data_IF_128297226591
#
_entry.id   IF_128297226591
#
_cell.length_a   1.000
_cell.length_b   1.000
_cell.length_c   1.000
_cell.angle_alpha   90.00
_cell.angle_beta   90.00
_cell.angle_gamma   90.00
#
_symmetry.space_group_name_H-M   'P 1'
#
loop_
_entity.id
_entity.type
_entity.pdbx_description
1 polymer ?
#
# COMPACT_ATOMS: atom_id res chain seq x y z
N UNK A 1 -34.08 -18.52 11.53
CA UNK A 1 -32.47 -19.12 11.62
C UNK A 1 -31.76 -17.90 11.13
N UNK A 2 -30.99 -16.90 11.96
CA UNK A 2 -30.08 -15.96 11.38
C UNK A 2 -29.15 -15.96 10.34
N UNK A 3 -28.92 -15.82 8.65
CA UNK A 3 -28.12 -16.19 8.32
C UNK A 3 -27.22 -15.49 8.91
N UNK A 4 -25.86 -16.78 8.99
CA UNK A 4 -24.42 -16.47 9.85
C UNK A 4 -23.38 -16.42 8.25
N UNK A 5 -22.62 -15.40 8.23
CA UNK A 5 -21.79 -15.21 7.34
C UNK A 5 -21.08 -16.52 7.31
N UNK A 6 -20.89 -16.79 5.43
CA UNK A 6 -20.31 -18.19 4.94
C UNK A 6 -18.88 -18.12 5.93
N UNK A 7 -18.06 -19.60 6.52
CA UNK A 7 -17.17 -19.78 6.97
C UNK A 7 -16.30 -18.89 8.17
N UNK A 8 -17.24 -17.76 8.59
CA UNK A 8 -16.55 -16.77 9.28
C UNK A 8 -17.44 -16.57 10.45
N UNK A 9 -18.27 -17.87 10.71
CA UNK A 9 -19.17 -17.50 12.10
C UNK A 9 -18.05 -18.27 12.77
N UNK A 10 -18.28 -17.26 14.37
CA UNK A 10 -17.58 -17.87 15.54
C UNK A 10 -18.06 -18.64 15.86
N UNK A 11 -19.19 -19.33 15.75
CA UNK A 11 -20.37 -20.62 16.05
C UNK A 11 -20.16 -21.95 15.32
N UNK A 12 -19.66 -21.43 14.09
CA UNK A 12 -19.74 -22.84 13.28
C UNK A 12 -18.24 -23.17 12.67
N UNK A 13 -17.33 -22.17 12.35
CA UNK A 13 -16.09 -21.79 11.52
C UNK A 13 -15.04 -23.06 12.78
N UNK A 14 -14.23 -23.81 11.84
CA UNK A 14 -13.54 -24.14 12.67
C UNK A 14 -11.93 -23.28 12.47
N UNK A 15 -11.92 -22.10 12.23
CA UNK A 15 -11.13 -21.11 12.20
C UNK A 15 -10.61 -20.52 13.59
N UNK A 16 -11.24 -21.41 14.68
CA UNK A 16 -11.13 -20.63 15.87
C UNK A 16 -9.76 -20.04 16.47
N UNK A 17 -8.83 -21.12 16.34
CA UNK A 17 -7.20 -21.37 16.49
C UNK A 17 -6.72 -19.76 15.14
N UNK A 18 -6.98 -19.64 14.54
CA UNK A 18 -6.42 -18.40 13.22
C UNK A 18 -5.58 -17.65 14.55
N UNK A 19 -4.75 -16.99 14.37
CA UNK A 19 -4.11 -16.12 14.72
C UNK A 19 -4.85 -14.98 14.08
N UNK A 20 -5.92 -13.97 14.64
CA UNK A 20 -6.60 -12.71 14.00
C UNK A 20 -6.24 -11.21 14.55
N UNK A 21 -5.22 -11.64 16.20
CA UNK A 21 -5.24 -10.21 16.26
C UNK A 21 -3.89 -10.27 16.08
N UNK A 22 -2.99 -9.11 15.35
CA UNK A 22 -1.37 -9.31 15.36
C UNK A 22 -0.82 -8.24 16.56
N UNK A 23 -1.68 -7.37 17.32
CA UNK A 23 -1.18 -6.21 18.47
C UNK A 23 -1.26 -7.05 19.79
N UNK A 24 -2.11 -8.16 19.97
CA UNK A 24 -2.26 -8.71 21.15
C UNK A 24 -2.22 -10.31 21.10
N UNK A 25 -2.06 -10.87 20.03
CA UNK A 25 -1.88 -11.86 19.50
C UNK A 25 -2.85 -12.95 19.56
N UNK A 26 -4.24 -12.79 19.98
CA UNK A 26 -5.10 -13.22 19.84
C UNK A 26 -5.51 -13.96 19.07
N UNK A 27 -6.17 -15.05 19.62
CA UNK A 27 -6.47 -15.99 18.22
C UNK A 27 -8.07 -15.57 17.92
N UNK A 28 -8.70 -16.33 16.85
CA UNK A 28 -10.14 -15.65 16.76
C UNK A 28 -11.03 -16.03 17.32
N UNK A 29 -11.15 -17.16 18.72
CA UNK A 29 -12.03 -17.97 19.32
C UNK A 29 -12.00 -16.93 20.48
N UNK A 30 -11.17 -15.95 20.74
CA UNK A 30 -11.01 -15.35 22.10
C UNK A 30 -10.98 -14.04 22.16
N UNK A 31 -11.57 -13.11 20.64
CA UNK A 31 -11.72 -12.19 20.26
C UNK A 31 -13.68 -11.69 20.31
N UNK A 32 -14.27 -10.59 20.78
CA UNK A 32 -15.26 -10.37 20.53
C UNK A 32 -15.71 -9.63 19.17
N UNK A 33 -16.32 -10.43 18.25
CA UNK A 33 -16.55 -9.63 17.00
C UNK A 33 -17.71 -8.42 16.91
N UNK A 34 -18.29 -8.02 18.00
CA UNK A 34 -18.49 -7.22 18.56
C UNK A 34 -17.80 -5.77 19.00
N UNK A 35 -16.71 -6.66 19.51
CA UNK A 35 -15.84 -5.06 20.15
C UNK A 35 -14.64 -4.78 18.98
N UNK A 36 -14.67 -5.77 18.65
CA UNK A 36 -12.95 -6.30 17.84
C UNK A 36 -13.55 -6.88 16.26
N UNK A 37 -13.96 -5.77 15.40
CA UNK A 37 -14.56 -6.62 14.20
C UNK A 37 -13.46 -7.39 13.27
N UNK A 38 -13.80 -8.19 12.27
CA UNK A 38 -12.58 -9.01 11.48
C UNK A 38 -13.15 -8.17 10.05
N UNK A 39 -11.50 -8.16 9.58
CA UNK A 39 -11.41 -7.62 8.31
C UNK A 39 -10.99 -8.88 6.96
N UNK A 40 -11.40 -9.73 6.53
CA UNK A 40 -11.61 -10.78 5.40
C UNK A 40 -10.64 -10.01 4.05
N UNK A 41 -9.32 -10.35 3.92
CA UNK A 41 -8.46 -9.87 2.82
C UNK A 41 -8.88 -10.59 1.14
N UNK A 42 -8.73 -10.52 0.08
CA UNK A 42 -9.18 -11.08 -0.72
C UNK A 42 -8.16 -11.88 -1.00
N UNK A 43 -7.29 -12.50 -0.43
CA UNK A 43 -6.39 -13.61 -0.18
C UNK A 43 -6.99 -14.77 0.05
N UNK A 44 -8.05 -14.31 1.54
CA UNK A 44 -8.42 -15.46 2.24
C UNK A 44 -8.35 -15.19 3.54
N UNK A 45 -7.45 -14.47 4.12
CA UNK A 45 -6.68 -14.42 5.40
C UNK A 45 -7.54 -12.90 6.25
N UNK A 46 -7.77 -13.27 7.02
CA UNK A 46 -8.57 -11.92 7.85
C UNK A 46 -8.31 -11.68 9.11
N UNK A 47 -8.27 -10.32 9.91
CA UNK A 47 -7.48 -10.07 11.06
C UNK A 47 -8.22 -9.12 11.69
N UNK A 48 -8.26 -8.63 12.75
CA UNK A 48 -9.06 -7.84 13.65
C UNK A 48 -8.55 -6.04 12.98
N UNK A 49 -9.80 -5.21 12.74
CA UNK A 49 -9.84 -4.27 11.53
C UNK A 49 -8.54 -3.29 12.11
N UNK A 50 -8.54 -3.12 13.60
CA UNK A 50 -7.46 -2.66 14.22
C UNK A 50 -5.81 -3.31 13.71
N UNK A 51 -5.41 -4.45 13.93
CA UNK A 51 -4.14 -5.02 13.50
C UNK A 51 -4.20 -4.79 12.32
N UNK A 52 -5.20 -4.56 11.42
CA UNK A 52 -4.72 -4.43 9.77
C UNK A 52 -4.68 -2.92 9.58
N UNK A 53 -5.56 -1.75 10.29
CA UNK A 53 -5.35 -0.38 9.74
C UNK A 53 -4.00 0.14 10.76
N UNK A 54 -3.31 -0.20 11.29
CA UNK A 54 -2.02 -0.34 11.79
C UNK A 54 -0.97 -0.32 11.06
N UNK A 55 -1.45 -2.05 9.92
CA UNK A 55 -0.38 -2.73 9.29
C UNK A 55 -0.57 -1.98 8.21
N UNK A 56 -1.53 -1.63 7.44
CA UNK A 56 -2.09 -1.07 6.15
C UNK A 56 -1.31 0.52 6.35
N UNK A 57 -1.35 1.66 7.32
CA UNK A 57 -0.76 2.42 7.62
C UNK A 57 -1.90 4.01 7.25
N UNK A 58 -3.17 3.20 7.86
CA UNK A 58 -4.66 4.28 8.17
C UNK A 58 -3.81 5.91 8.25
N UNK A 59 -3.31 5.72 9.16
CA UNK A 59 -3.03 7.00 10.07
C UNK A 59 -2.02 7.32 9.18
N UNK A 60 -1.36 7.46 7.95
CA UNK A 60 -0.55 7.98 7.22
C UNK A 60 -1.37 8.56 5.97
N UNK A 61 -2.55 8.71 5.59
CA UNK A 61 -3.62 9.00 4.89
C UNK A 61 -5.13 9.29 5.25
N UNK A 62 -5.19 9.44 7.22
CA UNK A 62 -6.27 9.95 7.47
C UNK A 62 -5.80 10.64 9.26
N UNK A 63 -6.22 12.09 9.03
CA UNK A 63 -6.18 12.32 10.87
C UNK A 63 -7.03 11.70 11.27
N UNK A 64 -6.42 11.24 12.72
CA UNK A 64 -6.71 10.60 13.86
C UNK A 64 -7.18 11.38 14.72
N UNK A 65 -7.85 11.50 15.89
CA UNK A 65 -8.02 11.79 17.19
C UNK A 65 -7.10 10.73 18.27
N UNK A 66 -7.59 11.80 19.43
CA UNK A 66 -6.74 10.58 20.46
C UNK A 66 -7.40 9.73 21.08
N UNK A 67 -8.69 9.49 20.69
CA UNK A 67 -9.48 8.20 20.58
C UNK A 67 -9.33 7.22 19.35
N UNK A 68 -8.38 7.29 18.67
CA UNK A 68 -8.06 6.65 17.38
C UNK A 68 -9.05 6.76 16.32
N UNK A 69 -10.21 7.87 16.04
CA UNK A 69 -11.22 8.02 15.36
C UNK A 69 -10.78 9.03 14.00
N UNK A 70 -11.22 8.84 12.67
CA UNK A 70 -10.87 9.49 11.86
C UNK A 70 -11.60 10.83 11.78
N UNK A 71 -10.97 11.91 12.49
CA UNK A 71 -11.39 13.23 12.00
C UNK A 71 -11.10 13.65 10.99
N UNK A 72 -10.17 13.35 9.82
CA UNK A 72 -10.26 14.20 8.55
C UNK A 72 -9.16 13.34 7.42
N UNK A 73 -8.97 14.49 6.42
CA UNK A 73 -7.90 13.26 5.50
C UNK A 73 -6.33 14.42 5.50
N UNK A 74 -5.21 13.62 5.67
CA UNK A 74 -4.22 14.27 6.26
C UNK A 74 -3.43 14.52 4.58
N UNK A 75 -2.86 15.92 4.77
CA UNK A 75 -2.07 16.13 3.35
C UNK A 75 -1.26 15.15 3.59
N UNK A 76 -1.08 14.69 1.77
CA UNK A 76 -0.36 13.55 1.54
C UNK A 76 0.79 14.14 0.72
N UNK A 77 0.72 14.82 0.14
CA UNK A 77 1.03 15.79 -1.22
C UNK A 77 2.56 16.08 -0.77
N UNK A 78 3.67 16.09 0.65
CA UNK A 78 5.00 16.14 0.79
C UNK A 78 5.56 14.74 0.84
N UNK A 79 4.64 13.71 0.95
CA UNK A 79 5.38 12.58 1.19
C UNK A 79 4.86 10.99 -0.11
N UNK A 80 5.97 10.44 -0.34
CA UNK A 80 5.52 9.36 -1.08
C UNK A 80 4.84 8.16 -0.37
N UNK A 81 4.24 7.45 -0.64
CA UNK A 81 3.73 6.32 -0.16
C UNK A 81 5.69 5.08 0.47
N UNK A 82 5.19 4.57 1.25
CA UNK A 82 6.31 3.99 1.38
C UNK A 82 6.19 2.34 0.66
N UNK A 83 5.27 1.49 0.58
CA UNK A 83 5.02 0.34 0.14
C UNK A 83 3.21 0.38 -0.50
N UNK A 84 3.03 -0.82 -1.55
CA UNK A 84 1.91 -1.01 -1.70
C UNK A 84 1.34 -2.13 -0.22
N UNK A 85 0.24 -2.04 0.46
CA UNK A 85 0.64 -2.93 1.77
C UNK A 85 0.15 -4.28 0.99
N UNK A 86 0.22 -5.49 2.27
CA UNK A 86 0.53 -6.68 1.84
C UNK A 86 -0.65 -7.93 3.26
N UNK A 87 -0.66 -8.65 3.05
CA UNK A 87 -1.21 -9.53 3.67
C UNK A 87 0.01 -10.12 4.86
N UNK A 88 -0.21 -9.66 5.93
CA UNK A 88 0.70 -10.34 6.88
C UNK A 88 1.09 -11.88 6.77
N UNK A 89 0.46 -12.69 7.05
CA UNK A 89 0.99 -14.15 6.16
C UNK A 89 1.18 -14.80 4.50
N UNK A 90 0.53 -14.31 3.75
CA UNK A 90 1.16 -14.69 2.42
C UNK A 90 1.93 -13.67 1.57
N UNK A 91 1.65 -12.38 2.21
CA UNK A 91 3.27 -11.31 1.55
C UNK A 91 2.18 -10.89 0.42
N UNK A 92 0.98 -11.41 -0.11
CA UNK A 92 0.08 -11.19 -0.96
C UNK A 92 -0.46 -9.72 -0.89
N UNK A 93 -0.82 -8.31 -2.10
CA UNK A 93 -1.00 -7.70 -2.12
C UNK A 93 -2.73 -7.31 -1.78
N UNK A 94 -2.56 -6.47 -0.97
CA UNK A 94 -4.11 -5.90 -0.52
C UNK A 94 -4.64 -5.21 -1.57
N UNK A 95 -5.88 -6.21 -1.92
CA UNK A 95 -6.67 -5.58 -3.21
C UNK A 95 -7.77 -4.02 -2.65
N UNK A 96 -7.82 -3.49 -3.57
CA UNK A 96 -8.74 -1.99 -3.23
C UNK A 96 -10.00 -2.62 -3.76
N UNK A 97 -10.20 -3.41 -4.19
CA UNK A 97 -11.70 -3.65 -4.32
C UNK A 97 -12.29 -4.82 -3.88
N UNK A 98 -11.61 -5.60 -3.03
CA UNK A 98 -11.80 -6.28 -2.25
C UNK A 98 -12.50 -5.91 -0.24
N UNK A 99 -11.48 -4.78 -0.14
CA UNK A 99 -11.59 -4.31 1.15
C UNK A 99 -11.49 -2.55 0.62
N UNK A 100 -12.58 -2.26 0.41
CA UNK A 100 -12.85 -0.41 -0.02
C UNK A 100 -11.97 0.00 1.07
N UNK A 101 -12.11 -0.35 2.52
CA UNK A 101 -11.89 0.36 3.16
C UNK A 101 -9.99 1.16 3.57
N UNK A 102 -9.60 0.26 2.65
CA UNK A 102 -7.88 0.26 2.42
C UNK A 102 -7.39 0.77 1.30
N UNK A 103 -8.67 1.46 0.15
CA UNK A 103 -8.25 2.04 -1.18
C UNK A 103 -8.36 3.40 -1.04
N UNK A 104 -8.24 4.20 -0.57
CA UNK A 104 -7.29 5.23 0.13
C UNK A 104 -5.85 4.85 -0.02
N UNK A 105 -5.78 4.40 0.65
CA UNK A 105 -4.08 4.12 1.11
C UNK A 105 -3.42 2.98 -0.23
N UNK A 106 -3.77 2.06 -0.69
CA UNK A 106 -3.50 1.00 -2.05
C UNK A 106 -3.40 2.50 -2.86
N UNK A 107 -4.48 2.94 -3.07
CA UNK A 107 -4.42 3.58 -3.98
C UNK A 107 -3.24 4.88 -4.36
N UNK A 108 -2.67 5.52 -3.30
CA UNK A 108 -1.78 6.48 -3.21
C UNK A 108 -0.84 5.45 -3.37
N UNK A 109 -0.62 4.46 -2.86
CA UNK A 109 0.90 3.78 -3.34
C UNK A 109 1.10 3.46 -4.50
N UNK A 110 -0.15 3.09 -5.49
CA UNK A 110 -0.16 2.48 -6.41
C UNK A 110 0.51 3.89 -7.34
N UNK A 111 -0.10 4.80 -7.20
CA UNK A 111 0.22 6.20 -7.87
C UNK A 111 1.57 6.26 -7.58
N UNK A 112 1.81 6.18 -6.77
CA UNK A 112 3.30 7.23 -6.41
C UNK A 112 4.44 6.07 -7.27
N UNK A 113 3.74 4.87 -6.92
CA UNK A 113 4.91 3.84 -7.49
C UNK A 113 4.45 3.80 -8.92
N UNK A 114 3.66 4.33 -9.42
CA UNK A 114 3.55 4.43 -10.92
C UNK A 114 4.29 5.57 -11.21
N UNK A 115 4.26 7.02 -10.51
CA UNK A 115 5.38 8.80 -10.78
C UNK A 115 6.46 8.10 -10.95
N UNK A 116 7.01 7.18 -9.80
CA UNK A 116 8.43 6.78 -9.37
C UNK A 116 8.99 6.25 -10.60
N UNK A 117 8.08 4.72 -11.14
CA UNK A 117 8.84 4.45 -12.62
C UNK A 117 8.42 5.26 -13.62
N UNK A 118 7.59 6.05 -13.64
CA UNK A 118 7.71 7.26 -15.02
C UNK A 118 8.68 8.18 -14.84
N UNK A 119 9.15 8.31 -14.13
CA UNK A 119 10.51 9.46 -13.49
C UNK A 119 11.78 8.75 -13.29
N UNK A 120 11.97 7.29 -13.21
CA UNK A 120 13.19 6.79 -13.90
C UNK A 120 13.24 6.32 -15.24
N UNK A 121 12.18 5.87 -15.83
CA UNK A 121 12.42 5.46 -17.47
C UNK A 121 11.86 6.98 -18.11
N UNK A 122 11.63 8.24 -17.82
CA UNK A 122 11.55 9.08 -18.83
C UNK A 122 12.88 9.80 -18.69
N UNK A 123 14.01 9.56 -17.72
CA UNK A 123 15.47 9.98 -17.67
C UNK A 123 16.12 9.17 -18.89
N UNK A 124 15.93 8.08 -19.63
CA UNK A 124 16.44 7.46 -20.78
C UNK A 124 16.59 8.36 -22.07
N UNK A 125 15.50 9.29 -22.19
CA UNK A 125 15.46 9.67 -23.93
C UNK A 125 16.34 11.53 -23.46
N UNK A 126 16.09 11.97 -21.99
CA UNK A 126 16.90 13.18 -21.79
C UNK A 126 18.37 12.99 -22.57
N UNK A 127 18.59 11.90 -21.32
CA UNK A 127 19.95 11.55 -21.19
C UNK A 127 20.77 11.06 -22.97
N UNK A 128 19.79 10.83 -23.47
CA UNK A 128 20.39 10.44 -24.77
C UNK A 128 20.72 11.48 -25.40
N UNK A 129 20.05 12.41 -25.33
CA UNK A 129 20.14 13.74 -25.95
C UNK A 129 21.62 14.59 -25.55
N UNK A 130 21.30 14.73 -24.53
CA UNK A 130 22.88 14.80 -23.94
C UNK A 130 24.20 14.75 -24.35
N UNK A 131 24.12 13.19 -24.49
CA UNK A 131 25.49 11.86 -25.57
C UNK A 131 25.81 13.02 -26.99
N UNK A 132 24.47 12.55 -27.52
CA UNK A 132 24.02 12.99 -29.01
C UNK A 132 24.74 14.92 -29.08
N UNK A 133 24.28 15.76 -28.03
CA UNK A 133 24.73 16.82 -27.95
C UNK A 133 26.50 16.91 -27.57
N UNK A 134 27.09 16.32 -27.00
CA UNK A 134 28.43 16.06 -26.33
C UNK A 134 29.19 15.40 -27.61
N UNK A 135 28.59 14.44 -28.14
CA UNK A 135 29.46 14.27 -29.46
C UNK A 135 29.29 15.38 -30.27
N UNK A 136 28.71 15.75 -31.20
CA UNK A 136 28.55 16.90 -31.53
C UNK A 136 29.35 18.37 -31.70
N UNK A 137 28.80 18.62 -30.22
CA UNK A 137 30.01 19.46 -30.06
C UNK A 137 31.47 19.44 -29.77
N UNK A 138 32.43 18.01 -29.93
CA UNK A 138 33.15 16.99 -29.98
C UNK A 138 33.78 17.80 -31.33
N UNK A 139 33.00 16.75 -32.31
CA UNK A 139 32.88 16.75 -33.69
C UNK A 139 33.17 18.33 -33.98
N UNK A 140 32.17 19.29 -33.86
CA UNK A 140 32.44 20.14 -34.25
C UNK A 140 33.81 21.43 -33.45
N UNK A 141 34.65 21.29 -32.51
CA UNK A 141 35.49 21.59 -31.86
C UNK A 141 36.61 21.09 -33.08
N UNK A 142 36.63 19.83 -33.48
CA UNK A 142 37.95 19.35 -34.11
C UNK A 142 37.51 19.73 -35.37
N UNK A 143 36.39 19.79 -35.95
CA UNK A 143 36.89 20.36 -37.11
C UNK A 143 37.09 22.25 -37.43
N UNK A 144 37.12 22.77 -36.32
CA UNK A 144 37.63 23.97 -35.74
C UNK A 144 39.15 24.10 -36.29
N UNK A 145 39.67 23.36 -35.52
CA UNK A 145 40.87 22.87 -34.98
C UNK A 145 41.71 22.63 -36.47
N UNK A 146 41.09 21.93 -37.21
CA UNK A 146 41.46 21.32 -38.61
C UNK A 146 41.31 22.27 -39.94
N UNK A 147 40.92 23.62 -39.36
CA UNK A 147 40.85 25.01 -40.61
C UNK A 147 42.06 25.86 -40.35
N UNK A 148 42.57 25.68 -38.94
CA UNK A 148 43.53 26.46 -38.62
C UNK A 148 45.38 26.28 -39.00
#
# INVERSE_FOLDING_TARGET
MSKCAEGYCQLCSKKQENRVDLLEMKTYGEISLKETPIVVLGCGHFFTAESLDGMVGMSAVYECNRDGDIVGLKDVSAQLASAIPKCPDCKSPVRQFVSPRYNRVINRAVIDEMSKRFLVSGKDEPKKLEQKIEILEKELEQSREGII
#
